data_IF_457996526086
#
_entry.id   IF_457996526086
#
_cell.length_a   1.000
_cell.length_b   1.000
_cell.length_c   1.000
_cell.angle_alpha   90.00
_cell.angle_beta   90.00
_cell.angle_gamma   90.00
#
_symmetry.space_group_name_H-M   'P 1'
#
loop_
_entity.id
_entity.type
_entity.pdbx_description
1 polymer ?
#
# COMPACT_ATOMS: atom_id res chain seq x y z
N UNK A 1 -22.09 -20.96 30.47
CA UNK A 1 -21.47 -20.67 29.69
C UNK A 1 -22.30 -19.95 28.37
N UNK A 2 -22.33 -18.54 28.27
CA UNK A 2 -23.04 -18.18 27.51
C UNK A 2 -22.23 -18.31 26.33
N UNK A 3 -23.21 -18.62 25.19
CA UNK A 3 -22.36 -18.21 23.66
C UNK A 3 -22.21 -16.76 23.46
N UNK A 4 -20.75 -16.44 22.97
CA UNK A 4 -20.39 -15.11 22.67
C UNK A 4 -21.14 -15.06 21.15
N UNK A 5 -22.20 -13.98 20.87
CA UNK A 5 -22.51 -13.66 19.84
C UNK A 5 -21.97 -13.01 18.95
N UNK A 6 -21.06 -13.74 18.44
CA UNK A 6 -20.02 -13.32 16.97
C UNK A 6 -20.88 -12.16 16.23
N UNK A 7 -20.66 -11.05 16.38
CA UNK A 7 -21.02 -9.83 15.83
C UNK A 7 -20.80 -10.02 14.59
N UNK A 8 -21.64 -10.20 13.28
CA UNK A 8 -21.31 -10.01 11.81
C UNK A 8 -21.33 -8.75 11.10
N UNK A 9 -20.15 -8.42 10.29
CA UNK A 9 -20.42 -7.11 10.19
C UNK A 9 -20.05 -7.52 8.56
N UNK A 10 -21.34 -6.59 7.52
CA UNK A 10 -21.81 -7.36 6.15
C UNK A 10 -20.76 -5.96 5.36
N UNK A 11 -20.23 -6.33 4.38
CA UNK A 11 -20.01 -5.45 3.38
C UNK A 11 -19.88 -5.77 1.97
N UNK A 12 -20.42 -5.43 0.65
CA UNK A 12 -20.75 -5.36 -0.62
C UNK A 12 -19.67 -4.33 -1.36
N UNK A 13 -19.04 -5.48 -2.23
CA UNK A 13 -18.06 -4.10 -2.97
C UNK A 13 -18.16 -4.45 -4.61
N UNK A 14 -18.26 -3.43 -5.12
CA UNK A 14 -18.24 -3.60 -6.54
C UNK A 14 -17.08 -2.74 -7.32
N UNK A 15 -16.43 -2.89 -8.01
CA UNK A 15 -15.56 -2.26 -8.89
C UNK A 15 -15.24 -2.55 -10.13
N UNK A 16 -15.43 -1.27 -10.72
CA UNK A 16 -15.19 -0.72 -12.39
C UNK A 16 -13.43 -0.59 -12.56
N UNK A 17 -13.17 -1.53 -13.71
CA UNK A 17 -11.61 -0.80 -14.33
C UNK A 17 -11.23 -0.61 -15.31
N UNK A 18 -10.92 0.23 -15.69
CA UNK A 18 -9.90 0.34 -17.23
C UNK A 18 -8.86 1.34 -17.63
N UNK A 19 -8.02 0.55 -18.24
CA UNK A 19 -6.88 0.71 -18.68
C UNK A 19 -6.25 0.92 -19.93
N UNK A 20 -5.39 1.67 -20.53
CA UNK A 20 -4.85 2.07 -21.74
C UNK A 20 -3.66 1.95 -22.05
N UNK A 21 -3.26 1.36 -22.65
CA UNK A 21 -1.48 1.38 -23.31
C UNK A 21 -1.28 2.54 -24.39
N UNK A 22 -0.87 3.42 -24.02
CA UNK A 22 -0.25 4.46 -25.25
C UNK A 22 1.06 4.72 -25.57
N UNK A 23 1.92 4.13 -27.00
CA UNK A 23 2.45 4.05 -27.46
C UNK A 23 3.06 6.08 -28.14
N UNK A 24 3.16 7.10 -27.36
CA UNK A 24 3.37 8.26 -26.89
C UNK A 24 4.81 8.32 -28.77
N UNK A 25 5.30 7.87 -28.41
CA UNK A 25 6.88 7.84 -29.46
C UNK A 25 7.34 6.74 -29.38
N UNK A 26 8.61 6.21 -30.73
CA UNK A 26 9.32 5.39 -30.20
C UNK A 26 10.17 5.15 -29.01
N UNK A 27 10.62 6.12 -28.19
CA UNK A 27 11.06 5.82 -27.62
C UNK A 27 9.96 6.05 -25.69
N UNK A 28 8.99 6.29 -25.93
CA UNK A 28 8.27 6.71 -24.43
C UNK A 28 6.44 5.84 -24.61
N UNK A 29 6.52 5.55 -23.78
CA UNK A 29 5.08 4.69 -23.54
C UNK A 29 3.93 5.08 -22.16
N UNK A 30 3.06 5.32 -22.27
CA UNK A 30 2.66 5.83 -20.89
C UNK A 30 1.16 4.98 -21.11
N UNK A 31 1.10 3.96 -19.55
CA UNK A 31 0.28 3.39 -19.36
C UNK A 31 -0.69 4.39 -17.93
N UNK A 32 -2.05 4.58 -18.55
CA UNK A 32 -2.97 5.23 -17.50
C UNK A 32 -4.12 4.28 -17.25
N UNK A 33 -4.75 4.09 -15.94
CA UNK A 33 -5.33 3.09 -15.84
C UNK A 33 -6.50 3.85 -14.34
N UNK A 34 -8.07 3.71 -14.71
CA UNK A 34 -8.76 4.40 -13.58
C UNK A 34 -9.36 3.08 -13.10
N UNK A 35 -9.43 3.09 -11.84
CA UNK A 35 -10.12 2.06 -10.99
C UNK A 35 -11.14 2.79 -10.09
N UNK A 36 -12.55 2.21 -10.16
CA UNK A 36 -13.00 3.14 -9.56
C UNK A 36 -14.04 1.67 -8.50
N UNK A 37 -14.08 2.17 -7.15
CA UNK A 37 -14.96 1.33 -6.00
C UNK A 37 -16.38 1.87 -5.56
N UNK A 38 -17.11 0.99 -5.39
CA UNK A 38 -18.54 1.13 -4.29
C UNK A 38 -18.51 0.28 -3.34
N UNK A 39 -18.44 0.90 -2.21
CA UNK A 39 -18.01 -0.09 -1.02
C UNK A 39 -19.44 -0.15 -0.19
N UNK A 40 -20.24 -0.59 0.16
CA UNK A 40 -21.54 -0.25 0.97
C UNK A 40 -21.34 -1.28 2.02
N UNK A 41 -21.40 -0.63 3.40
CA UNK A 41 -21.46 -1.58 4.51
C UNK A 41 -22.43 -0.35 5.72
N UNK A 42 -22.78 -1.35 6.26
CA UNK A 42 -23.94 -0.51 7.48
C UNK A 42 -24.84 0.75 6.83
N UNK A 43 -25.24 0.64 6.13
CA UNK A 43 -26.01 1.50 5.63
C UNK A 43 -25.52 3.44 5.18
N UNK A 44 -23.98 3.08 5.02
CA UNK A 44 -23.39 4.07 4.39
C UNK A 44 -22.24 3.82 2.96
N UNK A 45 -22.35 4.24 2.55
CA UNK A 45 -21.41 3.82 0.50
C UNK A 45 -20.07 4.84 0.52
N UNK A 46 -18.94 4.31 0.34
CA UNK A 46 -18.01 4.75 0.11
C UNK A 46 -17.64 4.53 -1.06
N UNK A 47 -17.25 5.36 -1.81
CA UNK A 47 -16.55 5.75 -3.12
C UNK A 47 -14.97 6.06 -3.20
N UNK A 48 -14.53 5.11 -4.10
CA UNK A 48 -13.24 5.29 -4.06
C UNK A 48 -12.87 5.73 -6.11
N UNK A 49 -12.20 6.10 -5.91
CA UNK A 49 -11.08 6.53 -7.24
C UNK A 49 -9.65 6.54 -7.30
N UNK A 50 -9.10 5.49 -7.91
CA UNK A 50 -8.26 5.16 -7.87
C UNK A 50 -7.05 4.60 -9.30
N UNK A 51 -6.56 6.14 -9.09
CA UNK A 51 -6.10 6.71 -10.53
C UNK A 51 -4.78 5.82 -10.64
N UNK A 52 -4.10 5.31 -11.99
CA UNK A 52 -2.80 4.51 -11.82
C UNK A 52 -2.10 5.31 -12.93
N UNK A 53 -1.13 5.79 -13.33
CA UNK A 53 -0.19 6.16 -14.27
C UNK A 53 1.04 5.63 -14.34
N UNK A 54 1.64 5.22 -15.21
CA UNK A 54 3.43 4.87 -15.33
C UNK A 54 3.57 5.34 -16.99
N UNK A 55 4.79 5.74 -16.34
CA UNK A 55 5.60 6.47 -17.75
C UNK A 55 6.78 5.77 -18.08
N UNK A 56 7.15 5.66 -19.26
CA UNK A 56 8.51 4.89 -19.42
C UNK A 56 9.22 5.80 -20.17
N UNK A 57 10.54 5.94 -20.43
CA UNK A 57 11.32 6.54 -21.36
C UNK A 57 12.44 5.92 -21.29
N UNK A 58 12.81 5.28 -23.04
CA UNK A 58 13.77 4.66 -23.20
C UNK A 58 14.86 6.06 -23.39
N UNK A 59 15.98 5.98 -22.52
CA UNK A 59 17.03 7.13 -22.72
C UNK A 59 17.89 6.70 -23.71
N UNK A 60 18.50 5.49 -23.77
CA UNK A 60 19.13 4.98 -24.69
C UNK A 60 19.40 3.77 -24.99
N UNK A 61 19.43 2.32 -25.98
CA UNK A 61 19.12 1.17 -26.23
C UNK A 61 19.36 0.34 -25.31
N UNK A 62 20.34 0.77 -24.17
CA UNK A 62 21.01 0.10 -22.87
C UNK A 62 20.21 0.63 -21.50
N UNK A 63 19.22 1.57 -21.29
CA UNK A 63 18.75 2.69 -20.52
C UNK A 63 17.03 3.05 -20.57
N UNK A 64 16.75 2.36 -19.83
CA UNK A 64 15.00 3.21 -19.17
C UNK A 64 14.83 3.70 -18.37
N UNK A 65 13.89 4.80 -18.56
CA UNK A 65 13.92 5.88 -17.08
C UNK A 65 12.01 5.44 -16.76
N UNK A 66 11.52 5.23 -15.75
CA UNK A 66 10.38 4.49 -15.32
C UNK A 66 9.96 5.86 -14.53
N UNK A 67 8.97 6.10 -14.25
CA UNK A 67 7.85 7.24 -13.07
C UNK A 67 6.60 6.65 -13.42
N UNK A 68 6.06 6.32 -11.99
CA UNK A 68 4.62 6.10 -11.57
C UNK A 68 4.33 6.62 -10.74
N UNK A 69 2.77 7.09 -10.60
CA UNK A 69 1.54 7.50 -9.53
C UNK A 69 0.83 6.46 -9.66
N UNK A 70 0.26 6.52 -8.39
CA UNK A 70 -0.60 5.13 -8.27
C UNK A 70 -1.64 5.52 -6.79
N UNK A 71 -3.03 5.73 -6.71
CA UNK A 71 -3.88 5.49 -5.46
C UNK A 71 -4.27 4.58 -5.14
N UNK A 72 -4.42 4.04 -4.03
CA UNK A 72 -5.08 2.73 -3.74
C UNK A 72 -5.50 3.09 -2.56
N UNK A 73 -7.02 2.56 -2.58
CA UNK A 73 -7.80 1.90 -0.95
C UNK A 73 -7.95 0.63 -0.48
N UNK A 74 -8.27 1.11 0.94
CA UNK A 74 -8.63 -0.47 1.44
C UNK A 74 -9.54 -0.84 2.19
N UNK A 75 -10.38 -1.46 2.35
CA UNK A 75 -11.91 -1.40 3.13
C UNK A 75 -11.85 -2.47 4.15
N UNK A 76 -11.05 -3.36 4.14
CA UNK A 76 -10.39 -4.37 5.07
C UNK A 76 -9.24 -3.98 5.86
N UNK A 77 -9.49 -3.80 7.54
CA UNK A 77 -8.47 -3.55 8.18
C UNK A 77 -7.62 -4.75 8.54
N UNK A 78 -6.44 -4.84 9.14
CA UNK A 78 -5.77 -5.63 10.22
C UNK A 78 -5.59 -4.59 11.28
N UNK A 79 -6.51 -5.52 12.10
CA UNK A 79 -6.33 -4.71 13.39
C UNK A 79 -4.95 -5.51 14.46
N UNK A 80 -3.99 -5.18 14.39
CA UNK A 80 -3.19 -5.52 15.60
C UNK A 80 -2.72 -4.98 16.49
N UNK A 81 -2.51 -5.67 17.99
CA UNK A 81 -1.87 -5.42 18.98
C UNK A 81 -0.88 -4.96 19.31
N UNK A 82 -0.37 -3.81 18.98
CA UNK A 82 0.94 -3.78 18.96
C UNK A 82 1.97 -3.62 20.48
N UNK A 83 1.03 -4.08 21.46
CA UNK A 83 1.71 -4.41 22.72
C UNK A 83 1.99 -5.72 22.87
N UNK A 84 1.26 -6.88 22.56
CA UNK A 84 1.09 -8.11 22.74
C UNK A 84 1.66 -8.68 20.69
N UNK A 85 2.71 -9.14 20.92
CA UNK A 85 2.89 -10.00 19.14
C UNK A 85 1.78 -10.99 19.65
N UNK A 86 0.62 -11.22 19.44
CA UNK A 86 -0.04 -12.58 19.59
C UNK A 86 -0.73 -12.53 18.36
N UNK A 87 -0.26 -14.25 17.81
CA UNK A 87 -1.12 -14.69 16.74
C UNK A 87 -2.81 -14.47 16.32
N UNK A 88 -3.51 -13.23 16.95
CA UNK A 88 -4.82 -13.27 17.01
C UNK A 88 -4.93 -12.04 16.30
N UNK A 89 -4.20 -11.42 14.97
CA UNK A 89 -4.69 -10.20 14.15
C UNK A 89 -5.80 -10.53 13.24
N UNK A 90 -6.90 -9.88 13.54
CA UNK A 90 -8.32 -9.86 13.25
C UNK A 90 -8.40 -8.76 11.60
N UNK A 91 -9.37 -9.34 10.94
CA UNK A 91 -9.96 -8.48 10.02
C UNK A 91 -11.04 -7.80 10.12
N UNK A 92 -11.10 -6.56 9.97
CA UNK A 92 -12.17 -5.60 10.26
C UNK A 92 -12.55 -4.94 8.91
N UNK A 93 -13.70 -4.50 8.27
CA UNK A 93 -14.39 -4.32 7.68
C UNK A 93 -14.07 -3.03 7.70
N UNK A 94 -14.20 -1.81 6.68
CA UNK A 94 -14.31 -0.23 7.03
C UNK A 94 -15.97 -0.25 7.73
N UNK A 95 -16.25 0.61 8.24
CA UNK A 95 -17.83 0.70 8.87
C UNK A 95 -18.08 2.31 9.11
N UNK A 96 -19.32 2.69 9.70
CA UNK A 96 -19.36 4.07 9.27
C UNK A 96 -18.69 4.97 10.13
N UNK A 97 -18.13 4.45 10.71
CA UNK A 97 -17.03 5.18 11.90
C UNK A 97 -15.80 5.27 11.44
N UNK A 98 -15.50 4.06 11.00
CA UNK A 98 -13.94 3.61 10.93
C UNK A 98 -14.01 3.66 8.62
N UNK A 99 -13.25 4.58 8.72
CA UNK A 99 -13.59 5.20 6.61
C UNK A 99 -12.57 3.95 6.48
N UNK A 100 -12.12 3.59 5.22
CA UNK A 100 -11.43 3.45 4.64
C UNK A 100 -9.91 3.88 3.77
N UNK A 101 -9.19 2.94 3.90
CA UNK A 101 -7.05 3.07 4.52
C UNK A 101 -7.30 3.70 2.88
N UNK A 102 -6.45 5.02 2.84
CA UNK A 102 -5.60 5.41 1.35
C UNK A 102 -4.24 5.76 1.66
N UNK A 103 -4.16 4.84 0.10
CA UNK A 103 -2.42 4.95 0.01
C UNK A 103 -2.29 5.65 -1.52
N UNK A 104 -1.11 7.09 -1.36
CA UNK A 104 -1.02 7.50 -2.62
C UNK A 104 0.35 7.30 -2.85
N UNK A 105 1.04 6.61 -3.43
CA UNK A 105 2.66 6.45 -4.03
C UNK A 105 2.78 6.87 -5.35
N UNK A 106 4.41 7.59 -4.94
CA UNK A 106 4.85 8.25 -6.55
C UNK A 106 6.01 7.26 -6.59
N UNK A 107 6.82 6.40 -7.72
CA UNK A 107 8.24 6.14 -7.60
C UNK A 107 8.63 6.44 -9.14
N UNK A 108 9.86 6.44 -8.87
CA UNK A 108 10.74 6.84 -10.02
C UNK A 108 12.11 5.98 -10.55
N UNK A 109 12.65 5.56 -11.16
CA UNK A 109 13.51 4.45 -11.44
C UNK A 109 14.16 4.09 -12.50
N UNK A 110 15.69 4.04 -12.60
CA UNK A 110 16.54 3.87 -13.77
C UNK A 110 16.90 2.39 -13.89
N UNK A 111 16.51 1.71 -15.28
CA UNK A 111 16.76 0.41 -15.67
C UNK A 111 17.91 0.69 -16.68
N UNK A 112 18.70 -0.37 -16.34
CA UNK A 112 20.36 0.03 -17.46
C UNK A 112 20.60 -1.75 -17.54
N UNK A 113 21.54 -1.84 -19.00
CA UNK A 113 21.84 -3.05 -18.87
C UNK A 113 23.51 -2.13 -19.27
N UNK A 114 24.09 -3.07 -18.36
CA UNK A 114 25.68 -2.50 -18.27
C UNK A 114 26.26 -3.62 -18.86
N UNK A 115 27.57 -3.50 -19.63
CA UNK A 115 28.41 -4.98 -20.11
C UNK A 115 28.80 -5.77 -19.26
N UNK A 116 29.15 -6.38 -20.41
CA UNK A 116 29.20 -8.50 -19.51
C UNK A 116 27.65 -8.88 -18.78
N UNK A 117 26.25 -8.68 -19.63
CA UNK A 117 25.28 -9.35 -19.27
C UNK A 117 25.05 -8.56 -17.78
N UNK A 118 25.24 -7.86 -16.90
CA UNK A 118 24.52 -7.14 -16.30
C UNK A 118 23.42 -6.10 -16.19
N UNK A 119 22.61 -6.31 -15.86
CA UNK A 119 21.30 -5.78 -15.04
C UNK A 119 21.40 -5.19 -13.90
N UNK A 120 21.37 -3.35 -13.91
CA UNK A 120 21.53 -2.87 -12.80
C UNK A 120 20.27 -1.97 -12.92
N UNK A 121 19.01 -2.30 -11.73
CA UNK A 121 18.28 -1.09 -11.60
C UNK A 121 18.21 -0.51 -10.27
N UNK A 122 17.85 0.65 -10.07
CA UNK A 122 17.75 1.90 -9.24
C UNK A 122 16.47 2.27 -8.81
N UNK A 123 15.65 1.92 -7.91
CA UNK A 123 14.18 2.95 -7.77
C UNK A 123 13.97 3.97 -6.62
N UNK A 124 13.60 4.69 -6.98
CA UNK A 124 12.83 5.22 -5.50
C UNK A 124 11.61 5.78 -5.21
N UNK A 125 11.38 5.24 -4.18
CA UNK A 125 9.49 5.60 -3.90
C UNK A 125 9.66 6.85 -2.66
N UNK A 126 8.34 7.17 -2.89
CA UNK A 126 7.58 7.88 -1.69
C UNK A 126 6.36 7.63 -1.06
N UNK A 127 5.54 7.02 -0.03
CA UNK A 127 4.08 6.93 0.17
C UNK A 127 3.49 7.95 1.41
N UNK A 128 2.80 8.23 0.89
CA UNK A 128 1.39 8.23 1.90
C UNK A 128 0.43 7.50 2.37
N UNK A 129 -0.20 7.68 3.30
CA UNK A 129 -1.44 6.71 3.80
C UNK A 129 -1.86 7.53 5.13
N UNK A 130 -3.55 7.49 4.97
CA UNK A 130 -4.36 7.99 5.77
C UNK A 130 -5.58 7.23 6.10
N UNK A 131 -5.83 7.33 7.33
CA UNK A 131 -7.07 6.48 7.85
C UNK A 131 -5.93 4.66 8.75
N UNK A 132 -5.13 5.31 8.50
CA UNK A 132 -4.25 3.92 9.28
C UNK A 132 -4.99 3.87 10.60
N UNK A 133 -5.03 2.51 11.27
CA UNK A 133 -5.85 2.17 12.38
C UNK A 133 -4.56 1.22 13.52
N UNK A 134 -4.87 2.15 14.28
CA UNK A 134 -4.39 1.62 16.42
C UNK A 134 -5.47 1.22 16.94
N UNK A 135 -5.41 -0.09 17.93
CA UNK A 135 -6.05 0.22 18.58
C UNK A 135 -5.68 0.28 20.55
N UNK A 136 -7.26 1.16 20.25
CA UNK A 136 -6.85 2.07 21.73
C UNK A 136 -7.42 1.37 23.16
N UNK A 137 -7.52 -0.22 23.22
CA UNK A 137 -7.94 -0.84 23.88
C UNK A 137 -7.48 -1.33 25.33
N UNK A 138 -6.64 -0.35 25.55
CA UNK A 138 -5.56 -0.56 26.71
C UNK A 138 -5.21 -2.02 27.07
N UNK A 139 -5.08 -2.50 27.90
CA UNK A 139 -4.73 -4.32 28.64
C UNK A 139 -5.89 -4.97 28.01
N UNK A 140 -6.76 -5.11 27.11
CA UNK A 140 -7.44 -5.97 26.95
C UNK A 140 -6.74 -7.28 25.17
N UNK A 141 -6.80 -8.44 26.25
CA UNK A 141 -6.25 -9.36 25.83
C UNK A 141 -6.88 -9.75 24.50
N UNK A 142 -7.84 -9.20 24.47
CA UNK A 142 -9.62 -9.81 23.27
C UNK A 142 -9.97 -8.59 22.43
N UNK A 143 -10.04 -8.64 21.35
CA UNK A 143 -10.71 -7.80 20.80
C UNK A 143 -12.52 -7.78 20.97
N UNK A 144 -12.75 -6.71 21.45
CA UNK A 144 -14.34 -6.93 21.69
C UNK A 144 -14.89 -7.36 20.46
N UNK A 145 -15.77 -8.02 20.64
CA UNK A 145 -16.42 -8.73 19.13
C UNK A 145 -17.57 -7.51 18.48
N UNK A 146 -18.01 -6.75 19.54
CA UNK A 146 -18.89 -5.85 19.25
C UNK A 146 -18.50 -4.33 19.67
N UNK A 147 -18.15 -3.70 19.16
CA UNK A 147 -18.17 -1.98 18.83
C UNK A 147 -16.37 -1.72 19.15
N UNK A 148 -15.93 -2.39 17.92
CA UNK A 148 -14.69 -2.63 18.08
C UNK A 148 -14.01 -0.85 17.55
N UNK A 149 -15.11 -0.32 16.75
CA UNK A 149 -14.96 0.98 15.33
C UNK A 149 -14.68 1.95 16.73
N UNK A 150 -14.73 1.88 18.29
CA UNK A 150 -14.71 2.81 19.26
C UNK A 150 -13.47 2.76 19.59
N UNK A 151 -12.92 1.65 19.68
CA UNK A 151 -11.47 1.28 20.56
C UNK A 151 -10.67 1.50 19.40
N UNK A 152 -10.48 1.87 18.39
CA UNK A 152 -9.41 2.29 17.42
C UNK A 152 -9.79 4.01 16.98
N UNK A 153 -8.12 4.34 16.98
CA UNK A 153 -7.61 5.67 16.29
C UNK A 153 -7.30 5.44 15.04
N UNK A 154 -7.00 6.83 14.29
CA UNK A 154 -7.14 6.95 12.97
C UNK A 154 -5.74 7.63 13.12
N UNK A 155 -4.50 7.42 11.99
CA UNK A 155 -3.60 7.86 11.93
C UNK A 155 -3.23 8.07 10.62
N UNK A 156 -1.90 9.02 10.16
CA UNK A 156 -1.53 9.06 9.08
C UNK A 156 0.15 8.21 9.11
N UNK A 157 0.74 7.16 7.65
CA UNK A 157 1.71 7.05 7.63
C UNK A 157 2.35 7.92 6.33
N UNK A 158 3.59 7.72 6.57
CA UNK A 158 4.87 8.06 4.87
C UNK A 158 5.82 6.90 5.20
N UNK A 159 6.27 6.56 4.20
CA UNK A 159 7.06 5.74 3.92
C UNK A 159 8.06 6.41 2.59
N UNK A 160 9.48 5.73 2.75
CA UNK A 160 10.09 6.12 1.20
C UNK A 160 11.12 5.48 1.55
N UNK A 161 11.97 5.46 0.57
CA UNK A 161 12.98 4.55 0.46
C UNK A 161 13.58 4.56 -1.31
N UNK A 162 14.95 3.86 -1.60
CA UNK A 162 15.51 3.29 -2.40
C UNK A 162 16.03 1.66 -2.33
N UNK A 163 15.71 1.05 -3.46
CA UNK A 163 16.00 0.29 -4.17
C UNK A 163 17.17 0.07 -5.18
N UNK A 164 17.86 -1.11 -4.84
CA UNK A 164 19.08 -1.46 -5.71
C UNK A 164 18.82 -2.94 -6.01
N UNK A 165 19.07 -3.42 -7.57
CA UNK A 165 18.74 -4.60 -7.90
C UNK A 165 20.07 -4.66 -8.86
N UNK A 166 20.45 -5.49 -8.67
CA UNK A 166 22.18 -6.10 -9.76
C UNK A 166 21.64 -7.64 -10.12
N UNK A 167 21.65 -8.07 -11.09
CA UNK A 167 21.60 -8.91 -12.16
C UNK A 167 22.38 -9.67 -12.90
N UNK A 168 23.40 -10.08 -13.14
CA UNK A 168 24.60 -10.71 -13.69
C UNK A 168 23.59 -12.37 -14.43
N UNK A 169 23.77 -12.46 -15.97
CA UNK A 169 23.12 -14.47 -16.09
C UNK A 169 24.27 -13.80 -17.24
N UNK A 170 25.17 -15.44 -17.28
CA UNK A 170 25.72 -15.55 -18.16
C UNK A 170 24.97 -17.40 -18.45
N UNK A 171 26.08 -17.90 -19.69
CA UNK A 171 25.17 -19.31 -20.18
C UNK A 171 25.23 -20.14 -19.10
N UNK A 172 25.85 -19.96 -17.80
CA UNK A 172 26.35 -21.08 -16.87
C UNK A 172 26.04 -20.30 -15.03
N UNK A 173 25.94 -19.31 -15.11
CA UNK A 173 25.77 -18.65 -13.69
C UNK A 173 24.19 -17.33 -14.29
N UNK A 174 23.95 -17.47 -12.75
CA UNK A 174 23.00 -16.74 -12.74
C UNK A 174 22.84 -16.00 -11.32
N UNK A 175 23.33 -14.81 -10.98
CA UNK A 175 23.54 -14.14 -9.88
C UNK A 175 22.47 -12.95 -10.07
N UNK A 176 22.23 -12.77 -8.46
CA UNK A 176 21.40 -11.68 -8.17
C UNK A 176 21.41 -11.04 -6.64
N UNK A 177 21.49 -9.83 -6.74
CA UNK A 177 22.12 -9.04 -5.10
C UNK A 177 21.00 -7.79 -5.31
N UNK A 178 20.26 -7.63 -4.19
CA UNK A 178 19.34 -6.37 -4.11
C UNK A 178 19.69 -5.94 -2.50
N UNK A 179 18.98 -4.97 -2.50
CA UNK A 179 19.86 -3.92 -1.40
C UNK A 179 18.53 -2.68 -1.34
N UNK A 180 17.60 -2.87 -0.01
CA UNK A 180 16.84 -1.81 -0.04
C UNK A 180 16.70 -0.78 1.41
N UNK A 181 16.83 0.27 0.99
CA UNK A 181 17.07 1.09 2.26
C UNK A 181 15.67 1.83 2.87
N UNK A 182 15.00 1.98 3.33
CA UNK A 182 13.63 2.58 3.44
C UNK A 182 13.48 2.69 4.86
N UNK A 183 12.46 3.78 5.21
CA UNK A 183 11.87 4.56 6.30
C UNK A 183 10.87 4.49 6.15
N UNK A 184 10.09 3.98 7.57
CA UNK A 184 8.51 3.60 7.48
C UNK A 184 8.08 5.18 8.67
N UNK A 185 7.14 5.46 8.68
CA UNK A 185 6.89 6.46 9.75
C UNK A 185 5.19 6.76 10.43
N UNK A 186 4.81 6.78 11.36
CA UNK A 186 3.28 7.03 11.46
C UNK A 186 3.62 8.17 12.41
N UNK A 187 1.31 8.57 12.36
CA UNK A 187 1.33 9.49 13.19
C UNK A 187 0.14 9.34 13.20
N UNK A 188 -0.15 8.70 15.01
CA UNK A 188 -1.32 9.44 15.79
C UNK A 188 -1.61 10.03 16.68
N UNK A 189 -2.63 11.47 16.32
CA UNK A 189 -2.39 12.35 16.90
C UNK A 189 -3.13 12.23 18.26
N UNK A 190 -3.60 11.17 18.85
CA UNK A 190 -4.04 11.28 20.24
C UNK A 190 -3.23 10.28 20.77
N UNK A 191 -2.65 10.19 20.29
CA UNK A 191 -1.43 9.03 21.34
C UNK A 191 -0.12 9.64 21.17
N UNK A 192 0.53 9.99 19.73
CA UNK A 192 1.56 10.64 19.58
C UNK A 192 1.76 11.71 18.37
N UNK A 193 1.48 12.91 19.02
CA UNK A 193 1.38 14.01 18.31
C UNK A 193 2.80 13.99 17.11
N UNK A 194 4.09 13.68 17.26
CA UNK A 194 5.03 13.70 16.48
C UNK A 194 5.13 12.49 15.22
N UNK A 195 5.90 12.49 14.46
CA UNK A 195 5.98 11.05 13.39
C UNK A 195 7.08 10.01 14.26
N UNK A 196 6.96 8.80 14.31
CA UNK A 196 7.66 7.77 14.79
C UNK A 196 7.94 6.99 14.01
N UNK A 197 9.28 6.12 13.84
CA UNK A 197 9.10 4.76 13.08
C UNK A 197 8.74 3.73 13.75
N UNK A 198 7.97 2.92 12.60
CA UNK A 198 6.86 1.87 12.95
C UNK A 198 8.06 0.55 12.48
#
# INVERSE_FOLDING_TARGET
LSAESASSYKGNEVAFYAEDEMRLSSKAKLNTGLHYTLYQTDGKIYHSLEPRLAMSYQCSEKATMKVSYTEMSQFAHQLSNTYLNLPTDSWVPSTRKVRPMRSRQVAAGIYTELPRHIRLNVEGYYRTTSQLLEYDGGNSLMLPADNWDNLVKTGKGKSYGVELSLAYKDRYNVIEAGYTLSWSLQKFTDFYPDWYSS
#
